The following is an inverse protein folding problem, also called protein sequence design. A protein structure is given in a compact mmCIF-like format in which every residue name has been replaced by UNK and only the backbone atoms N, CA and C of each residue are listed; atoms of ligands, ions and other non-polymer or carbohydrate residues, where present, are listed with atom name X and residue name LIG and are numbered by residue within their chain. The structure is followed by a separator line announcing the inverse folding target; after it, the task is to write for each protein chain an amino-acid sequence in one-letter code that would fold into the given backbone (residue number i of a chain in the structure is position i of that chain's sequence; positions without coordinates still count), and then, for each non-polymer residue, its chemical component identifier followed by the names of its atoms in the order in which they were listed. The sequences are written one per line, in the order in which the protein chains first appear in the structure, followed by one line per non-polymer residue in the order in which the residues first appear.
data_IF_268073017385
#
_entry.id   IF_268073017385
#
_cell.length_a   1.000
_cell.length_b   1.000
_cell.length_c   1.000
_cell.angle_alpha   90.00
_cell.angle_beta   90.00
_cell.angle_gamma   90.00
#
_symmetry.space_group_name_H-M   'P 1'
#
loop_
_entity.id
_entity.type
_entity.pdbx_description
1 polymer ?
#
# COMPACT_ATOMS: atom_id res chain seq x y z
N UNK A 1 35.44 4.54 19.61
CA UNK A 1 33.83 4.27 19.43
C UNK A 1 33.55 4.83 18.23
N UNK A 2 33.45 3.98 17.37
CA UNK A 2 32.94 4.66 15.96
C UNK A 2 31.48 4.92 16.31
N UNK A 3 30.93 6.07 15.25
CA UNK A 3 29.50 6.36 14.86
C UNK A 3 28.50 5.40 14.29
N UNK A 4 27.81 5.18 15.01
CA UNK A 4 26.64 3.99 14.49
C UNK A 4 25.96 4.37 13.34
N UNK A 5 25.44 4.01 12.47
CA UNK A 5 24.95 3.94 11.42
C UNK A 5 23.31 3.66 11.49
N UNK A 6 22.05 4.36 11.05
CA UNK A 6 20.72 4.00 10.91
C UNK A 6 20.54 3.45 9.74
N UNK A 7 20.23 2.40 9.72
CA UNK A 7 20.01 1.43 8.23
C UNK A 7 18.61 2.47 7.62
N UNK A 8 17.85 3.09 6.78
CA UNK A 8 16.71 3.78 5.95
C UNK A 8 16.32 2.51 5.65
N UNK A 9 16.93 1.68 5.22
CA UNK A 9 16.09 0.71 3.80
C UNK A 9 15.46 -0.44 5.38
N UNK A 10 16.06 -0.45 6.01
CA UNK A 10 15.72 -1.60 7.56
C UNK A 10 14.59 -1.08 8.49
N UNK A 11 14.64 0.48 8.20
CA UNK A 11 14.17 1.14 9.21
C UNK A 11 12.18 1.54 8.60
N UNK A 12 11.72 1.43 9.31
CA UNK A 12 10.10 2.17 8.67
C UNK A 12 9.20 2.03 9.89
N UNK A 13 8.02 2.81 9.53
CA UNK A 13 7.19 3.45 10.76
C UNK A 13 5.51 3.49 9.72
N UNK A 14 5.03 2.44 11.13
CA UNK A 14 3.61 2.05 10.78
C UNK A 14 3.05 2.25 12.12
N UNK A 15 2.37 1.05 12.60
CA UNK A 15 1.78 1.83 14.44
C UNK A 15 2.91 1.86 14.97
N UNK A 16 3.97 1.08 14.57
CA UNK A 16 5.06 1.40 15.62
C UNK A 16 6.46 1.50 14.69
N UNK A 17 7.31 2.34 14.83
CA UNK A 17 8.81 2.37 14.06
C UNK A 17 9.72 1.52 14.76
N UNK A 18 10.15 0.84 13.85
CA UNK A 18 11.30 -0.28 13.79
C UNK A 18 12.31 0.54 13.84
N UNK A 19 13.73 0.75 13.79
CA UNK A 19 15.12 1.20 13.70
C UNK A 19 16.09 0.28 13.83
N UNK A 20 16.39 0.14 12.89
CA UNK A 20 17.53 -0.99 12.58
C UNK A 20 18.68 0.36 12.36
N UNK A 21 19.59 -0.43 12.98
CA UNK A 21 21.44 0.30 12.91
C UNK A 21 22.09 -0.74 12.88
N UNK A 22 23.13 -0.24 11.91
CA UNK A 22 24.91 -1.05 12.21
C UNK A 22 26.19 -0.56 12.80
N UNK A 23 27.05 -1.27 13.54
CA UNK A 23 28.15 -0.59 13.97
C UNK A 23 29.03 -0.93 13.31
N UNK A 24 30.58 -0.25 12.93
CA UNK A 24 31.64 -0.47 12.16
C UNK A 24 32.51 -1.62 13.03
N UNK A 25 32.69 -3.19 12.28
CA UNK A 25 32.97 -4.22 13.24
C UNK A 25 34.34 -3.98 14.18
N UNK A 26 35.15 -2.70 13.95
CA UNK A 26 36.40 -2.52 14.28
C UNK A 26 36.50 -1.91 15.95
N UNK A 27 35.14 -1.99 16.42
CA UNK A 27 35.16 -1.14 17.74
C UNK A 27 33.71 -1.40 18.37
N UNK A 28 33.19 -2.82 18.60
CA UNK A 28 31.65 -3.47 19.20
C UNK A 28 31.59 -2.85 20.44
N UNK A 29 30.36 -1.91 20.63
CA UNK A 29 29.72 -1.31 21.71
C UNK A 29 29.05 -2.59 22.79
N UNK A 30 29.15 -1.85 23.74
CA UNK A 30 28.40 -2.69 24.77
C UNK A 30 26.90 -2.07 24.95
N UNK A 31 26.62 -1.29 24.62
CA UNK A 31 25.24 -0.81 24.48
C UNK A 31 24.89 0.68 23.45
N UNK A 32 23.40 0.70 22.97
CA UNK A 32 23.45 2.28 22.29
C UNK A 32 22.16 2.57 22.66
N UNK A 33 22.12 3.61 23.00
CA UNK A 33 20.91 4.41 23.46
C UNK A 33 20.43 5.26 21.93
N UNK A 34 19.05 4.87 21.48
CA UNK A 34 18.26 5.40 20.74
C UNK A 34 17.36 6.53 21.43
N UNK A 35 17.54 7.76 20.67
CA UNK A 35 17.44 8.92 20.72
C UNK A 35 15.67 9.29 19.80
N UNK A 36 14.73 9.28 20.64
CA UNK A 36 13.38 9.58 19.29
C UNK A 36 12.67 11.47 20.05
N UNK A 37 12.42 12.00 19.39
CA UNK A 37 11.42 13.17 19.74
C UNK A 37 10.52 13.51 18.32
N UNK A 38 9.30 13.71 18.60
CA UNK A 38 8.63 14.93 18.14
C UNK A 38 8.89 15.98 16.98
N UNK A 39 8.76 16.28 15.82
CA UNK A 39 9.42 17.34 15.09
C UNK A 39 7.80 17.94 15.29
N UNK A 40 8.12 19.19 16.25
CA UNK A 40 6.29 20.13 16.01
C UNK A 40 7.27 21.39 14.55
N UNK A 41 5.82 21.85 14.36
CA UNK A 41 6.20 23.20 13.47
C UNK A 41 6.67 24.18 13.86
N UNK A 42 6.21 24.52 15.28
CA UNK A 42 6.16 25.41 16.34
C UNK A 42 7.77 24.91 16.43
N UNK A 43 8.75 26.18 16.34
CA UNK A 43 10.23 26.10 16.40
C UNK A 43 10.86 25.75 18.17
N UNK A 44 9.94 25.12 18.98
CA UNK A 44 9.91 24.27 20.26
C UNK A 44 10.46 22.61 20.18
N UNK A 45 11.62 22.50 20.07
CA UNK A 45 12.41 21.85 20.11
C UNK A 45 12.26 20.87 21.30
N UNK A 46 10.95 19.96 20.95
CA UNK A 46 10.67 19.00 22.44
C UNK A 46 12.36 18.34 22.70
N UNK A 47 12.70 17.64 23.94
CA UNK A 47 13.25 16.88 24.05
C UNK A 47 13.72 15.65 23.90
N UNK A 48 14.76 15.38 23.38
CA UNK A 48 14.61 13.61 23.26
C UNK A 48 14.47 12.89 24.62
N UNK A 49 13.07 11.44 23.87
CA UNK A 49 13.43 10.51 24.11
C UNK A 49 14.27 9.64 24.41
N UNK A 50 14.88 9.31 25.41
CA UNK A 50 16.37 8.33 25.56
C UNK A 50 15.46 6.64 25.70
N UNK A 51 16.61 5.90 24.78
CA UNK A 51 15.90 4.47 25.50
C UNK A 51 17.10 3.63 25.23
N UNK A 52 17.45 3.05 26.27
CA UNK A 52 18.75 2.28 26.49
C UNK A 52 18.56 0.61 25.36
N UNK A 53 19.50 0.43 24.79
CA UNK A 53 19.33 -1.06 23.79
C UNK A 53 20.69 -1.36 23.53
N UNK A 54 20.61 -3.10 24.08
CA UNK A 54 21.79 -3.54 23.92
C UNK A 54 21.87 -4.70 22.54
N UNK A 55 21.29 -4.48 21.86
CA UNK A 55 21.34 -4.94 20.62
C UNK A 55 20.98 -3.31 19.11
N UNK A 56 21.42 -4.23 18.07
CA UNK A 56 21.42 -3.13 16.96
C UNK A 56 19.85 -2.85 16.26
N UNK A 57 18.69 -3.16 17.05
CA UNK A 57 17.48 -2.38 16.85
C UNK A 57 16.34 -3.11 17.93
N UNK A 58 15.38 -1.90 17.80
CA UNK A 58 14.32 -1.61 18.61
C UNK A 58 12.83 -1.01 18.06
N UNK A 59 12.21 -1.43 18.42
CA UNK A 59 10.50 -1.00 18.01
C UNK A 59 10.57 -0.47 18.87
N UNK A 60 9.89 1.02 18.55
CA UNK A 60 9.36 2.22 19.30
C UNK A 60 7.62 2.19 19.31
N UNK A 61 6.73 2.13 19.92
CA UNK A 61 5.21 2.31 20.06
C UNK A 61 4.80 3.38 20.83
N UNK A 62 3.74 3.31 20.15
CA UNK A 62 2.60 4.39 20.97
C UNK A 62 2.94 5.79 20.47
N UNK A 63 3.61 6.37 19.49
CA UNK A 63 3.91 7.19 18.18
C UNK A 63 2.49 7.78 17.79
N UNK A 64 2.51 8.97 18.30
CA UNK A 64 1.08 10.24 17.47
C UNK A 64 1.00 9.95 15.90
N UNK A 65 0.20 9.44 15.34
CA UNK A 65 -0.66 9.39 14.18
C UNK A 65 -0.33 10.67 13.55
N UNK A 66 0.24 10.82 11.92
CA UNK A 66 0.48 11.63 10.90
C UNK A 66 1.45 12.77 11.57
N UNK A 67 2.37 12.45 12.28
CA UNK A 67 3.28 13.11 12.84
C UNK A 67 4.78 12.81 12.43
N UNK A 68 5.81 14.11 12.12
CA UNK A 68 7.16 13.66 11.94
C UNK A 68 7.97 13.12 13.34
N UNK A 69 9.01 12.21 13.00
CA UNK A 69 9.74 11.95 14.18
C UNK A 69 11.43 11.84 13.78
N UNK A 70 12.06 12.53 14.33
CA UNK A 70 13.28 12.34 14.51
C UNK A 70 13.85 11.02 15.12
N UNK A 71 14.77 10.19 14.60
CA UNK A 71 15.67 9.51 15.07
C UNK A 71 17.23 9.21 15.44
N UNK A 72 17.88 9.37 16.18
CA UNK A 72 19.12 9.07 16.21
C UNK A 72 19.86 8.24 17.10
N UNK A 73 21.10 7.49 16.92
CA UNK A 73 21.45 6.76 17.63
C UNK A 73 22.71 6.89 18.31
N UNK A 74 23.28 6.76 19.66
CA UNK A 74 24.81 6.28 20.01
C UNK A 74 25.04 5.59 20.63
N UNK A 75 26.30 4.95 20.34
CA UNK A 75 27.10 3.80 21.08
C UNK A 75 27.83 4.15 22.56
N UNK A 76 27.69 3.02 23.09
CA UNK A 76 28.44 3.07 24.50
C UNK A 76 29.27 1.94 24.82
N UNK A 77 30.58 2.85 25.47
CA UNK A 77 31.12 1.09 25.64
C UNK A 77 32.23 1.43 27.10
N UNK A 78 31.84 0.91 28.27
CA UNK A 78 31.66 1.73 29.62
C UNK A 78 31.73 3.17 29.58
N UNK A 79 32.39 3.53 30.28
CA UNK A 79 31.85 4.98 29.89
C UNK A 79 32.32 6.29 28.99
N UNK A 80 32.32 5.35 28.04
CA UNK A 80 33.05 6.41 26.56
C UNK A 80 31.65 5.98 25.86
N UNK A 81 31.24 7.34 25.81
CA UNK A 81 30.26 7.76 24.48
C UNK A 81 30.53 8.27 23.11
N UNK A 82 30.09 7.43 22.18
CA UNK A 82 30.26 7.83 20.36
C UNK A 82 29.10 9.35 20.76
N UNK A 83 29.55 10.23 19.13
CA UNK A 83 29.16 11.27 19.03
C UNK A 83 27.50 10.63 17.88
N UNK A 84 26.46 11.43 17.95
CA UNK A 84 25.04 10.81 17.37
C UNK A 84 25.55 10.38 16.02
N UNK A 85 24.59 9.17 15.94
CA UNK A 85 24.77 9.11 14.07
C UNK A 85 24.06 10.26 13.44
N UNK A 86 23.63 10.21 12.06
CA UNK A 86 22.80 11.26 11.21
C UNK A 86 21.29 11.12 11.99
N UNK A 87 20.53 12.32 12.15
CA UNK A 87 18.77 11.69 12.20
C UNK A 87 18.19 11.39 10.88
N UNK A 88 17.38 10.06 11.19
CA UNK A 88 16.31 9.42 10.09
C UNK A 88 15.26 10.29 10.55
N UNK A 89 14.42 10.94 9.86
CA UNK A 89 13.66 11.40 10.19
C UNK A 89 12.29 10.68 9.09
N UNK A 90 11.55 10.38 9.76
CA UNK A 90 10.03 8.97 9.43
C UNK A 90 8.64 9.65 10.05
N UNK A 91 7.72 9.63 9.03
CA UNK A 91 6.41 10.45 9.03
C UNK A 91 5.52 9.29 9.75
N UNK A 92 4.98 9.26 10.72
CA UNK A 92 3.81 8.37 11.09
C UNK A 92 1.80 8.01 10.27
N UNK A 93 2.20 7.20 9.73
CA UNK A 93 0.83 7.27 8.93
C UNK A 93 -0.75 8.04 9.82
N UNK A 94 -1.33 8.85 8.35
CA UNK A 94 -2.67 9.51 9.07
C UNK A 94 -3.93 8.45 10.12
N UNK A 95 -3.41 7.17 10.10
CA UNK A 95 -4.71 6.64 11.14
C UNK A 95 -3.68 5.16 11.48
N UNK A 96 -4.56 4.62 12.29
CA UNK A 96 -3.78 3.09 12.93
C UNK A 96 -3.86 2.05 11.14
N UNK A 97 -2.86 1.06 11.11
CA UNK A 97 -2.59 0.44 10.33
C UNK A 97 -3.50 -0.68 10.33
N UNK A 98 -4.37 -0.73 9.28
CA UNK A 98 -5.31 -1.61 8.97
C UNK A 98 -4.60 -3.14 8.78
N UNK A 99 -5.03 -4.12 9.41
CA UNK A 99 -4.60 -5.37 9.27
C UNK A 99 -5.49 -6.48 8.62
N UNK A 100 -5.20 -6.96 7.48
CA UNK A 100 -6.08 -7.68 6.62
C UNK A 100 -5.38 -8.70 5.71
N UNK A 101 -5.62 -10.03 5.41
CA UNK A 101 -4.92 -10.63 4.27
C UNK A 101 -6.27 -11.04 3.00
N UNK A 102 -5.77 -11.21 1.95
CA UNK A 102 -6.12 -11.25 1.01
C UNK A 102 -7.30 -12.81 1.37
N UNK A 103 -8.49 -12.66 1.00
CA UNK A 103 -9.87 -13.63 1.17
C UNK A 103 -9.86 -14.33 0.01
N UNK A 104 -9.41 -15.95 1.01
CA UNK A 104 -9.63 -17.13 -0.03
C UNK A 104 -10.86 -17.08 -0.62
N UNK A 105 -11.60 -17.01 0.37
CA UNK A 105 -13.42 -16.70 -0.12
C UNK A 105 -14.13 -16.34 -0.60
N UNK A 106 -13.79 -14.89 -1.25
CA UNK A 106 -14.40 -14.17 -1.99
C UNK A 106 -15.03 -14.54 -2.87
N UNK A 107 -14.08 -15.68 -3.97
CA UNK A 107 -15.19 -16.05 -5.20
C UNK A 107 -13.91 -15.52 -6.24
N UNK A 108 -12.74 -15.53 -5.87
CA UNK A 108 -11.72 -14.78 -7.31
C UNK A 108 -11.54 -16.30 -8.06
N UNK A 109 -11.15 -16.25 -8.92
CA UNK A 109 -10.87 -16.66 -10.43
C UNK A 109 -9.18 -17.36 -10.06
N UNK A 110 -9.47 -18.86 -9.16
CA UNK A 110 -8.16 -19.71 -8.89
C UNK A 110 -7.12 -20.10 -9.98
N UNK A 111 -7.86 -19.99 -10.93
CA UNK A 111 -7.44 -20.70 -12.37
C UNK A 111 -6.25 -19.19 -13.14
N UNK A 112 -6.44 -18.05 -12.56
CA UNK A 112 -5.96 -16.92 -13.35
C UNK A 112 -5.47 -16.19 -12.00
N UNK A 113 -5.72 -16.09 -10.63
CA UNK A 113 -4.75 -15.46 -9.72
C UNK A 113 -4.55 -16.75 -8.85
N UNK A 114 -3.21 -16.64 -8.02
CA UNK A 114 -2.60 -17.82 -7.41
C UNK A 114 -2.13 -16.69 -5.93
N UNK A 115 -2.82 -17.43 -5.14
CA UNK A 115 -2.82 -16.75 -3.44
C UNK A 115 -2.21 -17.51 -3.02
N UNK A 116 -0.42 -16.88 -1.91
CA UNK A 116 0.28 -17.65 -1.46
C UNK A 116 -0.50 -18.15 -0.31
N UNK A 117 0.69 -19.07 0.51
CA UNK A 117 -0.22 -19.81 1.68
C UNK A 117 -0.04 -19.20 2.90
N UNK A 118 0.51 -17.83 3.07
CA UNK A 118 0.24 -16.94 3.92
C UNK A 118 -1.09 -15.69 3.79
N UNK A 119 -1.94 -15.72 2.47
CA UNK A 119 -2.49 -14.87 1.98
C UNK A 119 -2.11 -13.70 2.15
N UNK A 120 -0.74 -12.90 2.30
CA UNK A 120 -0.53 -11.89 1.81
C UNK A 120 0.13 -11.46 0.41
N UNK A 121 0.34 -12.20 -0.32
CA UNK A 121 0.82 -12.17 -1.72
C UNK A 121 -0.25 -12.96 -2.62
N UNK A 122 -0.86 -12.44 -3.77
CA UNK A 122 -1.54 -12.44 -4.80
C UNK A 122 -0.90 -12.36 -5.92
N UNK A 123 -0.66 -13.31 -7.32
CA UNK A 123 -0.53 -13.03 -8.71
C UNK A 123 -0.91 -13.56 -9.33
N UNK A 124 -1.25 -12.58 -10.99
CA UNK A 124 -1.67 -13.27 -12.15
C UNK A 124 -1.30 -13.90 -12.82
N UNK A 125 -1.61 -14.94 -13.18
CA UNK A 125 -1.19 -16.06 -14.79
C UNK A 125 -2.22 -16.13 -15.70
N UNK A 126 -1.88 -16.58 -16.83
CA UNK A 126 -2.75 -16.51 -17.90
C UNK A 126 -3.75 -17.23 -17.85
N UNK A 127 -3.30 -18.66 -16.75
CA UNK A 127 -4.05 -19.90 -17.30
C UNK A 127 -4.36 -20.76 -17.99
N UNK A 128 -4.61 -21.87 -18.11
CA UNK A 128 -4.41 -22.32 -19.20
C UNK A 128 -5.08 -22.79 -20.41
N UNK A 129 -6.68 -22.48 -19.80
CA UNK A 129 -7.45 -21.86 -21.12
C UNK A 129 -7.12 -21.17 -21.44
N UNK A 130 -6.36 -20.07 -21.43
CA UNK A 130 -6.06 -18.98 -22.48
C UNK A 130 -4.95 -19.31 -23.37
N UNK A 131 -4.10 -20.10 -22.52
CA UNK A 131 -3.07 -20.92 -23.27
C UNK A 131 -3.17 -21.03 -24.70
N UNK A 132 -4.13 -22.33 -24.25
CA UNK A 132 -4.62 -23.01 -25.07
C UNK A 132 -5.70 -22.33 -26.41
N UNK A 133 -6.50 -21.31 -25.94
CA UNK A 133 -6.91 -20.39 -26.67
C UNK A 133 -6.10 -19.92 -27.67
N UNK A 134 -5.48 -19.38 -27.15
CA UNK A 134 -4.15 -18.35 -27.79
C UNK A 134 -3.44 -19.41 -29.33
N UNK A 135 -3.24 -20.69 -28.76
CA UNK A 135 -2.57 -21.29 -29.80
C UNK A 135 -3.48 -21.03 -31.16
N UNK A 136 -4.70 -20.89 -31.21
CA UNK A 136 -5.41 -21.33 -32.47
C UNK A 136 -5.81 -19.66 -32.84
N UNK A 137 -5.66 -19.00 -32.21
CA UNK A 137 -6.52 -17.69 -32.31
C UNK A 137 -5.00 -16.42 -32.71
N UNK A 138 -4.69 -15.94 -33.78
CA UNK A 138 -3.83 -15.39 -34.08
C UNK A 138 -3.95 -13.44 -34.30
N UNK A 139 -5.52 -13.08 -33.72
CA UNK A 139 -5.87 -11.91 -33.19
C UNK A 139 -6.00 -11.67 -31.27
N UNK A 140 -5.87 -10.43 -31.25
CA UNK A 140 -5.85 -10.03 -29.68
C UNK A 140 -7.17 -11.05 -28.91
N UNK A 141 -6.74 -11.73 -28.06
CA UNK A 141 -7.80 -12.19 -26.84
C UNK A 141 -8.54 -11.04 -25.86
N UNK A 142 -9.75 -10.99 -25.25
CA UNK A 142 -9.74 -9.65 -24.61
C UNK A 142 -9.54 -10.18 -23.25
N UNK A 143 -8.33 -9.09 -22.69
CA UNK A 143 -7.83 -9.70 -21.43
C UNK A 143 -8.98 -8.97 -19.71
N UNK A 144 -8.95 -9.66 -19.32
CA UNK A 144 -10.37 -9.30 -18.07
C UNK A 144 -9.43 -9.06 -16.51
N UNK A 145 -9.90 -8.48 -16.01
CA UNK A 145 -9.80 -7.71 -14.48
C UNK A 145 -9.90 -9.02 -13.74
N UNK A 146 -9.11 -9.91 -13.40
CA UNK A 146 -9.72 -10.61 -11.86
C UNK A 146 -9.31 -10.09 -10.49
N UNK A 147 -10.49 -10.12 -10.01
CA UNK A 147 -10.21 -9.08 -8.68
C UNK A 147 -10.59 -10.20 -7.59
N UNK A 148 -9.54 -9.70 -6.22
CA UNK A 148 -9.42 -10.51 -5.04
C UNK A 148 -9.39 -8.78 -3.97
N UNK A 149 -10.21 -9.21 -3.04
CA UNK A 149 -10.70 -8.10 -1.76
C UNK A 149 -9.32 -8.69 -0.21
N UNK A 150 -9.72 -8.32 0.83
CA UNK A 150 -9.21 -8.42 1.87
C UNK A 150 -10.57 -9.24 2.36
N UNK A 151 -9.85 -9.88 3.87
CA UNK A 151 -10.86 -10.76 4.31
C UNK A 151 -11.49 -10.07 5.18
N UNK A 152 -11.09 -8.97 5.72
CA UNK A 152 -11.91 -8.02 6.58
C UNK A 152 -12.36 -6.58 6.32
N UNK A 153 -13.86 -6.34 6.38
CA UNK A 153 -14.79 -5.35 6.19
C UNK A 153 -14.27 -4.52 7.08
N UNK A 154 -14.66 -2.90 6.69
CA UNK A 154 -14.69 -1.91 7.12
C UNK A 154 -16.25 -0.91 7.59
N UNK A 155 -16.25 -0.92 8.64
CA UNK A 155 -17.78 -0.42 9.06
C UNK A 155 -18.00 1.27 9.82
N UNK A 156 -16.54 2.00 10.09
CA UNK A 156 -16.38 3.01 10.55
C UNK A 156 -14.73 3.38 11.07
N UNK A 157 -14.91 4.81 11.64
CA UNK A 157 -13.32 5.31 12.23
C UNK A 157 -12.87 5.30 10.61
N UNK A 158 -11.09 5.00 10.96
CA UNK A 158 -10.00 5.70 10.20
C UNK A 158 -9.19 4.54 9.86
N UNK A 159 -8.41 4.44 9.01
CA UNK A 159 -7.69 3.20 8.41
C UNK A 159 -6.81 3.40 7.59
N UNK A 160 -5.89 2.76 7.33
CA UNK A 160 -4.18 2.90 6.80
C UNK A 160 -3.91 1.70 6.35
N UNK A 161 -3.62 0.97 5.52
CA UNK A 161 -3.01 -0.07 5.00
C UNK A 161 -1.67 0.05 4.03
N UNK A 162 -0.41 -0.50 3.85
CA UNK A 162 0.42 -0.31 2.57
C UNK A 162 0.56 -1.63 1.87
N UNK A 163 0.78 -1.80 0.38
CA UNK A 163 1.21 -2.94 -0.28
C UNK A 163 2.23 -2.14 -1.36
N UNK A 164 3.03 -3.29 -1.90
CA UNK A 164 3.80 -3.37 -3.29
C UNK A 164 3.20 -3.99 -4.38
N UNK A 165 3.61 -3.34 -5.18
CA UNK A 165 3.31 -3.74 -6.76
C UNK A 165 4.35 -4.40 -7.38
N UNK A 166 4.54 -5.65 -8.06
CA UNK A 166 5.42 -6.02 -8.58
C UNK A 166 6.04 -5.46 -9.52
N UNK A 167 6.92 -5.22 -10.42
CA UNK A 167 7.71 -4.36 -11.32
C UNK A 167 7.33 -4.73 -12.72
N UNK A 168 6.85 -6.03 -12.89
CA UNK A 168 6.42 -6.62 -14.15
C UNK A 168 5.38 -6.43 -14.11
N UNK A 169 4.49 -5.86 -13.21
CA UNK A 169 3.31 -5.88 -13.63
C UNK A 169 2.36 -4.91 -14.59
N UNK A 170 1.87 -5.80 -15.22
CA UNK A 170 1.11 -5.39 -16.47
C UNK A 170 0.22 -4.39 -16.43
N UNK A 171 -0.88 -4.44 -15.43
CA UNK A 171 -1.61 -3.92 -14.98
C UNK A 171 -2.22 -4.10 -13.72
N UNK A 172 -2.47 -3.39 -12.87
CA UNK A 172 -3.37 -3.37 -11.37
C UNK A 172 -4.03 -2.25 -10.78
N UNK A 173 -5.36 -2.33 -10.56
CA UNK A 173 -6.35 -1.71 -9.68
C UNK A 173 -6.60 -1.76 -8.16
N UNK A 174 -6.18 -1.07 -7.66
CA UNK A 174 -6.02 -0.93 -6.25
C UNK A 174 -6.72 0.13 -4.98
N UNK A 175 -7.28 -0.41 -4.10
CA UNK A 175 -8.33 1.08 -3.48
C UNK A 175 -9.22 0.31 -2.81
N UNK A 176 -10.60 0.96 -2.76
CA UNK A 176 -11.79 0.46 -1.79
C UNK A 176 -13.04 0.52 -2.57
N UNK A 177 -13.55 -0.76 -2.46
CA UNK A 177 -14.92 -1.01 -2.65
C UNK A 177 -16.19 -1.30 -1.57
N UNK A 178 -17.32 -0.93 -1.91
CA UNK A 178 -18.41 -1.36 -0.92
C UNK A 178 -18.76 -2.82 -1.20
N UNK A 179 -19.24 -3.88 -0.27
CA UNK A 179 -19.77 -5.00 -0.60
C UNK A 179 -20.58 -4.96 -1.84
N UNK A 180 -21.19 -3.74 -1.95
CA UNK A 180 -22.50 -4.19 -3.09
C UNK A 180 -22.39 -3.83 -4.53
N UNK A 181 -21.18 -3.45 -4.54
CA UNK A 181 -20.14 -3.31 -5.90
C UNK A 181 -19.02 -4.93 -5.73
N UNK A 182 -19.07 -5.81 -4.46
CA UNK A 182 -18.28 -6.49 -4.81
C UNK A 182 -19.42 -7.61 -5.80
N UNK A 183 -20.50 -7.99 -4.86
CA UNK A 183 -20.99 -8.78 -5.12
C UNK A 183 -21.69 -8.53 -6.88
N UNK A 184 -21.32 -7.57 -7.60
CA UNK A 184 -21.46 -7.18 -8.45
C UNK A 184 -20.34 -7.62 -9.22
N UNK A 185 -18.47 -7.52 -9.06
CA UNK A 185 -17.94 -7.96 -9.72
C UNK A 185 -17.42 -9.25 -9.82
N UNK A 186 -17.40 -10.20 -8.51
CA UNK A 186 -17.28 -11.19 -8.18
C UNK A 186 -18.21 -12.61 -8.49
N UNK A 187 -19.85 -11.65 -9.02
CA UNK A 187 -20.83 -12.66 -9.03
C UNK A 187 -20.93 -12.61 -11.07
N UNK A 188 -20.45 -11.71 -11.37
CA UNK A 188 -20.59 -11.46 -12.89
C UNK A 188 -19.78 -12.35 -13.66
N UNK A 189 -20.50 -13.78 -14.11
CA UNK A 189 -20.38 -14.71 -15.55
C UNK A 189 -19.75 -13.68 -16.22
N UNK A 190 -18.60 -13.47 -16.16
CA UNK A 190 -17.43 -12.99 -17.78
C UNK A 190 -17.32 -13.73 -19.13
N UNK A 191 -18.14 -15.07 -18.71
CA UNK A 191 -18.42 -15.65 -20.31
C UNK A 191 -19.43 -15.49 -21.13
N UNK A 192 -20.36 -14.13 -20.63
CA UNK A 192 -21.52 -13.68 -21.47
C UNK A 192 -21.38 -12.68 -22.24
N UNK A 193 -20.28 -12.11 -22.78
CA UNK A 193 -19.43 -11.67 -23.75
C UNK A 193 -18.93 -12.68 -24.84
N UNK A 194 -19.65 -13.57 -25.49
CA UNK A 194 -20.13 -14.45 -26.83
C UNK A 194 -19.78 -13.12 -27.53
N UNK A 195 -18.28 -13.19 -28.84
CA UNK A 195 -18.81 -12.35 -29.90
C UNK A 195 -19.27 -12.56 -30.65
N UNK A 196 -20.78 -13.00 -30.25
CA UNK A 196 -21.39 -12.23 -31.58
C UNK A 196 -21.67 -11.06 -31.77
N UNK A 197 -21.12 -10.85 -32.95
CA UNK A 197 -21.04 -9.88 -34.04
C UNK A 197 -22.47 -9.08 -33.65
N UNK A 198 -22.39 -7.62 -33.01
CA UNK A 198 -23.21 -7.26 -32.76
C UNK A 198 -23.06 -6.60 -34.03
N UNK A 199 -23.97 -6.22 -34.98
CA UNK A 199 -24.25 -5.40 -36.63
C UNK A 199 -24.00 -3.91 -35.99
N UNK A 200 -22.91 -2.89 -36.51
CA UNK A 200 -23.10 -2.29 -37.08
C UNK A 200 -24.53 -1.32 -36.24
N UNK A 201 -24.37 -0.65 -35.38
CA UNK A 201 -25.30 0.54 -34.53
C UNK A 201 -24.26 1.43 -34.74
N UNK A 202 -23.83 2.37 -35.71
CA UNK A 202 -23.41 4.09 -35.65
C UNK A 202 -23.79 4.34 -34.61
N UNK A 203 -23.82 5.11 -33.57
CA UNK A 203 -24.16 6.14 -33.17
C UNK A 203 -23.12 6.95 -32.57
N UNK A 204 -22.92 8.13 -33.62
CA UNK A 204 -21.87 9.47 -32.69
C UNK A 204 -22.25 9.73 -31.01
N UNK A 205 -21.49 9.02 -30.29
CA UNK A 205 -20.90 9.09 -28.78
C UNK A 205 -20.85 10.56 -29.21
N UNK A 206 -21.92 11.22 -28.77
CA UNK A 206 -21.99 12.44 -28.24
C UNK A 206 -21.74 12.43 -26.75
N UNK A 207 -20.59 13.29 -26.22
CA UNK A 207 -20.03 12.92 -24.61
C UNK A 207 -21.10 12.69 -23.61
N UNK A 208 -20.67 11.46 -22.98
CA UNK A 208 -21.73 11.27 -21.98
C UNK A 208 -20.73 11.54 -20.95
N UNK A 209 -20.48 13.33 -20.28
CA UNK A 209 -19.82 13.29 -19.12
C UNK A 209 -21.07 13.37 -18.27
N UNK A 210 -21.09 11.63 -17.58
CA UNK A 210 -21.57 11.81 -16.26
C UNK A 210 -21.29 12.05 -15.68
N UNK A 211 -22.34 13.44 -15.27
CA UNK A 211 -22.16 14.03 -14.33
C UNK A 211 -21.97 13.49 -12.94
N UNK A 212 -20.87 13.30 -12.38
CA UNK A 212 -20.83 11.98 -11.22
C UNK A 212 -20.77 13.18 -9.80
N UNK A 213 -22.13 14.16 -9.44
CA UNK A 213 -22.01 14.77 -8.55
C UNK A 213 -22.15 13.94 -6.86
N UNK A 214 -22.48 12.24 -7.24
CA UNK A 214 -22.40 11.39 -6.56
C UNK A 214 -21.29 10.78 -5.74
N UNK A 215 -20.70 10.73 -4.57
CA UNK A 215 -19.76 9.71 -4.57
C UNK A 215 -20.11 8.30 -4.80
N UNK A 216 -19.06 7.75 -5.21
CA UNK A 216 -19.08 6.13 -5.98
C UNK A 216 -18.56 5.17 -4.98
N UNK A 217 -19.83 4.23 -4.51
CA UNK A 217 -19.77 2.94 -3.71
C UNK A 217 -18.18 2.32 -4.13
N UNK A 218 -17.53 3.07 -4.50
CA UNK A 218 -15.95 2.51 -4.81
C UNK A 218 -14.89 3.28 -4.89
N UNK A 219 -13.96 3.42 -4.99
CA UNK A 219 -12.47 4.40 -5.38
C UNK A 219 -11.61 3.45 -5.85
N UNK A 220 -10.57 3.18 -7.13
CA UNK A 220 -9.39 2.16 -7.68
C UNK A 220 -8.45 3.81 -7.78
N UNK A 221 -7.46 3.19 -7.80
CA UNK A 221 -6.44 3.94 -8.82
C UNK A 221 -5.73 2.92 -9.70
N UNK A 222 -5.27 3.12 -11.05
CA UNK A 222 -4.37 2.03 -11.84
C UNK A 222 -3.20 2.11 -11.78
N UNK A 223 -2.31 1.12 -11.73
CA UNK A 223 -0.92 1.03 -12.06
C UNK A 223 -0.20 0.17 -12.74
N UNK A 224 0.15 0.40 -13.40
CA UNK A 224 0.70 -0.32 -14.93
C UNK A 224 1.94 -0.16 -15.29
N UNK A 225 3.01 -0.67 -15.41
CA UNK A 225 3.91 0.02 -16.41
C UNK A 225 4.85 0.92 -15.33
N UNK A 226 5.11 0.48 -14.26
CA UNK A 226 6.05 1.61 -13.29
C UNK A 226 5.48 2.77 -13.00
N UNK A 227 4.10 3.19 -13.59
CA UNK A 227 3.51 4.02 -13.60
C UNK A 227 1.89 3.91 -12.69
N UNK A 228 1.90 5.70 -12.01
CA UNK A 228 0.35 5.36 -11.19
C UNK A 228 -0.28 6.31 -11.90
N UNK A 229 -1.20 5.98 -11.96
CA UNK A 229 -2.08 6.90 -13.41
C UNK A 229 -3.77 7.47 -12.04
N UNK A 230 -3.84 8.91 -12.13
CA UNK A 230 -4.95 9.47 -11.11
C UNK A 230 -6.32 9.33 -12.12
N UNK A 231 -7.23 8.76 -11.32
CA UNK A 231 -8.64 8.83 -12.27
C UNK A 231 -8.71 10.27 -13.10
N UNK A 232 -9.94 10.21 -13.64
CA UNK A 232 -10.46 11.43 -14.04
C UNK A 232 -11.47 11.94 -12.95
N UNK A 233 -10.95 13.42 -13.20
CA UNK A 233 -12.26 14.44 -12.25
C UNK A 233 -12.97 15.26 -13.09
N UNK A 234 -14.84 15.07 -12.76
CA UNK A 234 -15.17 15.92 -13.94
C UNK A 234 -15.09 17.58 -14.11
N UNK A 235 -14.19 18.05 -12.95
CA UNK A 235 -13.70 18.92 -12.53
C UNK A 235 -12.01 19.80 -13.04
N UNK A 236 -11.63 19.06 -13.65
CA UNK A 236 -10.22 19.14 -13.25
C UNK A 236 -9.33 19.72 -15.05
N UNK A 237 -8.68 20.59 -15.43
CA UNK A 237 -7.86 20.43 -16.58
C UNK A 237 -7.60 19.29 -16.93
N UNK A 238 -7.84 18.51 -18.24
CA UNK A 238 -7.38 17.52 -18.91
C UNK A 238 -6.55 17.29 -19.25
N UNK A 239 -5.06 17.81 -18.68
CA UNK A 239 -4.41 16.96 -18.82
C UNK A 239 -3.76 15.79 -18.84
N UNK A 240 -3.11 14.86 -19.77
CA UNK A 240 -3.10 13.51 -19.19
C UNK A 240 -2.39 13.27 -18.61
N UNK A 241 -0.82 13.87 -18.99
CA UNK A 241 0.70 13.85 -18.05
C UNK A 241 0.57 14.39 -17.00
N UNK A 242 -0.36 15.11 -16.43
CA UNK A 242 -0.48 15.51 -15.39
C UNK A 242 -0.79 14.74 -14.34
N UNK A 243 -1.53 13.67 -14.95
CA UNK A 243 -2.28 12.14 -13.84
C UNK A 243 -1.25 11.33 -13.39
N UNK A 244 -0.51 10.68 -14.61
CA UNK A 244 0.54 9.84 -14.73
C UNK A 244 1.85 10.28 -13.49
N UNK A 245 1.80 9.52 -12.56
CA UNK A 245 2.75 9.78 -11.68
C UNK A 245 4.10 8.46 -12.13
N UNK A 246 5.25 8.73 -11.36
CA UNK A 246 6.32 7.38 -11.22
C UNK A 246 5.95 6.62 -10.25
N UNK A 247 5.28 4.89 -10.16
CA UNK A 247 4.84 4.67 -9.35
C UNK A 247 6.18 4.09 -7.82
N UNK A 248 5.33 4.22 -7.05
CA UNK A 248 6.16 4.69 -5.88
C UNK A 248 6.82 2.94 -5.59
N UNK A 249 7.91 2.92 -4.55
CA UNK A 249 8.02 1.14 -4.01
C UNK A 249 7.24 0.43 -2.97
N UNK A 250 6.55 1.44 -2.62
CA UNK A 250 5.30 1.01 -1.76
C UNK A 250 3.93 1.72 -1.94
N UNK A 251 2.48 1.64 -1.52
CA UNK A 251 1.76 2.40 -1.87
C UNK A 251 0.80 2.17 -0.70
N UNK A 252 0.86 3.31 0.23
CA UNK A 252 -0.50 3.43 1.23
C UNK A 252 -1.86 4.00 0.75
N UNK A 253 -3.22 3.24 1.18
CA UNK A 253 -4.03 3.64 0.96
C UNK A 253 -4.74 4.48 2.77
N UNK A 254 -5.51 5.11 2.56
CA UNK A 254 -6.25 6.14 3.63
C UNK A 254 -7.66 5.75 3.26
N UNK A 255 -8.22 5.17 4.39
CA UNK A 255 -10.00 5.13 4.23
C UNK A 255 -10.21 5.75 5.79
N UNK A 256 -10.75 7.13 5.46
CA UNK A 256 -11.85 8.01 6.50
C UNK A 256 -13.59 7.30 5.78
N UNK A 257 -13.75 6.50 6.75
CA UNK A 257 -15.09 5.69 6.50
C UNK A 257 -16.13 6.77 7.07
N UNK A 258 -15.92 7.24 8.52
CA UNK A 258 -16.46 8.85 8.92
C UNK A 258 -16.66 9.37 7.79
N UNK A 259 -16.04 10.23 7.15
CA UNK A 259 -16.20 11.17 6.34
C UNK A 259 -15.96 10.88 5.40
N UNK A 260 -16.01 9.71 4.53
CA UNK A 260 -16.62 8.96 3.36
C UNK A 260 -15.49 9.91 2.19
N UNK A 261 -14.26 9.49 3.04
CA UNK A 261 -13.02 9.62 1.85
C UNK A 261 -12.06 8.96 1.94
N UNK A 262 -11.11 8.93 0.67
CA UNK A 262 -10.01 7.97 0.42
C UNK A 262 -8.55 8.38 0.06
N UNK A 263 -7.63 8.24 0.34
CA UNK A 263 -6.29 8.75 -0.17
C UNK A 263 -5.54 8.00 -0.22
N UNK A 264 -4.46 8.13 -1.29
CA UNK A 264 -3.71 7.52 -1.99
C UNK A 264 -1.93 7.93 -1.45
N UNK A 265 -1.08 7.31 -0.98
CA UNK A 265 0.23 7.67 -1.04
C UNK A 265 0.71 7.13 -1.18
N UNK A 266 2.70 7.70 -1.59
CA UNK A 266 3.74 7.48 -1.27
C UNK A 266 4.27 7.49 -0.26
N UNK A 267 4.85 5.86 -0.06
CA UNK A 267 5.09 5.32 1.27
C UNK A 267 6.55 5.74 1.59
N UNK A 268 7.40 5.89 0.63
CA UNK A 268 9.04 6.47 0.59
C UNK A 268 8.93 7.81 1.68
N UNK A 269 8.22 8.74 1.31
CA UNK A 269 8.19 9.92 1.41
C UNK A 269 6.69 10.46 1.86
N UNK A 270 6.00 9.45 2.79
CA UNK A 270 4.55 9.76 2.81
C UNK A 270 3.51 10.87 2.41
N UNK A 271 3.58 10.89 1.26
CA UNK A 271 2.80 11.66 0.34
C UNK A 271 1.90 11.61 -0.45
N UNK A 272 0.71 12.55 0.46
CA UNK A 272 -0.70 12.17 -0.43
C UNK A 272 -0.37 12.57 -2.23
N UNK A 273 -0.78 10.89 -2.81
CA UNK A 273 -0.72 11.21 -4.07
C UNK A 273 -1.90 11.43 -4.77
N UNK A 274 -3.57 11.08 -4.29
CA UNK A 274 -4.70 11.14 -4.70
C UNK A 274 -5.55 11.18 -3.98
N UNK A 275 -6.61 12.10 -3.88
CA UNK A 275 -7.96 12.07 -2.62
C UNK A 275 -9.25 12.01 -3.33
N UNK A 276 -10.00 11.19 -2.84
CA UNK A 276 -11.59 11.73 -3.62
C UNK A 276 -12.37 11.02 -2.59
N UNK A 277 -13.08 11.47 -2.63
CA UNK A 277 -14.63 10.90 -1.82
C UNK A 277 -15.52 10.13 -2.28
N UNK A 278 -15.63 9.13 -1.54
CA UNK A 278 -16.71 7.45 -1.63
C UNK A 278 -17.46 7.13 -1.02
N UNK A 279 -18.59 6.51 -1.53
CA UNK A 279 -20.05 6.42 -0.94
C UNK A 279 -19.98 5.13 0.49
N UNK A 280 -19.69 5.74 1.89
CA UNK A 280 -19.31 4.40 2.63
C UNK A 280 -20.99 4.07 3.87
N UNK A 281 -21.83 4.05 2.85
CA UNK A 281 -23.26 3.57 3.18
C UNK A 281 -23.04 2.09 3.41
N UNK A 282 -22.23 1.30 3.03
CA UNK A 282 -21.92 -0.41 3.24
C UNK A 282 -20.97 -0.86 4.16
N UNK A 283 -20.32 -1.82 3.95
CA UNK A 283 -19.30 -2.30 4.38
C UNK A 283 -18.23 -2.07 3.57
N UNK A 284 -17.11 -1.49 4.07
CA UNK A 284 -16.19 -1.58 2.90
C UNK A 284 -15.07 -2.37 2.59
N UNK A 285 -14.49 -2.60 1.56
CA UNK A 285 -13.18 -3.77 1.88
C UNK A 285 -12.36 -3.46 1.03
N UNK A 286 -10.95 -3.41 1.60
CA UNK A 286 -9.97 -3.28 0.62
C UNK A 286 -9.69 -4.53 -0.87
N UNK A 287 -9.78 -3.62 -1.73
CA UNK A 287 -9.79 -4.18 -3.66
C UNK A 287 -8.61 -4.23 -4.51
N UNK A 288 -8.41 -5.04 -4.83
CA UNK A 288 -7.52 -5.30 -5.71
C UNK A 288 -8.17 -6.16 -7.29
N UNK A 289 -7.60 -5.67 -8.47
CA UNK A 289 -7.35 -6.02 -9.66
C UNK A 289 -6.72 -6.01 -10.47
N UNK A 290 -6.37 -7.22 -10.77
CA UNK A 290 -5.18 -7.54 -11.99
C UNK A 290 -5.70 -8.17 -13.23
N UNK A 291 -4.68 -7.80 -14.38
CA UNK A 291 -4.63 -8.10 -15.35
C UNK A 291 -3.56 -8.15 -16.30
N UNK A 292 -3.35 -9.79 -16.95
CA UNK A 292 -2.07 -10.01 -17.97
C UNK A 292 -1.19 -10.35 -16.33
N UNK A 293 0.25 -10.26 -16.75
CA UNK A 293 1.07 -10.79 -15.64
C UNK A 293 0.97 -9.36 -14.59
N UNK A 294 0.53 -10.01 -13.38
CA UNK A 294 0.63 -8.91 -12.21
C UNK A 294 1.20 -9.34 -10.93
N UNK A 295 1.43 -8.96 -9.81
CA UNK A 295 1.65 -9.33 -8.25
C UNK A 295 1.41 -8.27 -7.35
N UNK A 296 0.99 -8.52 -6.19
CA UNK A 296 0.75 -8.02 -5.58
C UNK A 296 0.70 -8.16 -4.06
N UNK A 297 1.59 -7.54 -3.41
CA UNK A 297 2.18 -8.28 -1.71
C UNK A 297 1.92 -7.00 -0.62
N UNK A 298 0.98 -7.72 -0.01
CA UNK A 298 0.78 -6.76 1.69
C UNK A 298 1.60 -6.62 2.53
N UNK A 299 2.23 -5.43 2.51
CA UNK A 299 2.77 -4.71 4.30
C UNK A 299 2.45 -5.20 5.25
N UNK A 300 3.07 -6.26 6.30
CA UNK A 300 2.94 -6.50 7.12
C UNK A 300 2.74 -5.32 8.34
N UNK A 301 2.22 -5.15 9.18
CA UNK A 301 2.27 -4.10 10.56
C UNK A 301 3.30 -4.24 11.28
N UNK A 302 4.01 -3.53 11.41
CA UNK A 302 5.19 -3.59 12.51
C UNK A 302 4.38 -3.76 13.88
N UNK A 303 4.69 -4.55 14.33
CA UNK A 303 3.64 -4.91 15.92
C UNK A 303 5.34 -4.85 17.03
N UNK A 304 4.90 -5.21 18.09
CA UNK A 304 5.87 -5.16 19.50
C UNK A 304 6.90 -6.35 19.12
N UNK A 305 5.77 -7.08 18.79
CA UNK A 305 6.73 -8.80 18.94
C UNK A 305 7.21 -8.70 17.53
N UNK A 306 7.56 -8.25 16.24
CA UNK A 306 8.47 -8.40 15.23
C UNK A 306 9.53 -8.57 15.37
N UNK A 307 10.05 -8.04 16.49
CA UNK A 307 11.51 -9.07 16.84
C UNK A 307 11.68 -10.05 16.93
N UNK A 308 10.50 -10.67 17.81
CA UNK A 308 10.56 -12.10 18.11
C UNK A 308 10.69 -13.05 17.08
N UNK A 309 9.93 -12.44 15.72
CA UNK A 309 9.90 -13.88 14.98
C UNK A 309 10.97 -13.33 14.06
N UNK A 310 12.21 -12.25 14.12
CA UNK A 310 13.40 -12.34 13.36
C UNK A 310 14.33 -12.69 13.95
N UNK A 311 14.46 -13.29 15.31
CA UNK A 311 15.44 -14.37 16.39
C UNK A 311 15.10 -15.37 15.88
N UNK A 312 13.92 -15.73 15.53
CA UNK A 312 13.40 -17.56 14.96
C UNK A 312 13.30 -18.16 13.64
N UNK A 313 13.70 -17.24 12.29
CA UNK A 313 14.07 -17.48 11.28
C UNK A 313 15.88 -17.86 11.22
#
# INVERSE_FOLDING_TARGET
IDVPEINEEQSKVYNNALINWHHPEKDKADSYVLEYRKINRDEEMLSWNEIEVCGTSKVISDLESNCNYAFRVRAYKGSICSPCSRELILHTPPAPVFSFLFDEKCGYNNEHLLLNLKRDRVESRAGFNLLLAAERIQVGYFTSLDYIIGDVGITKGKHFWAFRVEPYSYLVKVGVASSDKLQEWLRSPRDAVSPRYEQDSGHDSGSEDTCFDSSQPFTLVTIGMKKFFIPKSPTSSNEPENRVLPMPTSIGVFLDYDKGKVGFYDMDHMKCLYERQVDCSHTMYPAFALMGSGGIQLEEPITATYLEYQETM
#
